data_IF_180315597771
#
_entry.id   IF_180315597771
#
_cell.length_a   1.000
_cell.length_b   1.000
_cell.length_c   1.000
_cell.angle_alpha   90.00
_cell.angle_beta   90.00
_cell.angle_gamma   90.00
#
_symmetry.space_group_name_H-M   'P 1'
#
loop_
_entity.id
_entity.type
_entity.pdbx_description
1 polymer ?
#
# COMPACT_ATOMS: atom_id res chain seq x y z
N UNK A 1 -8.24 -8.59 -14.51
CA UNK A 1 -8.69 -8.66 -14.77
C UNK A 1 -9.06 -8.94 -15.10
N UNK A 2 -8.86 -8.90 -14.71
CA UNK A 2 -9.21 -9.13 -14.71
C UNK A 2 -9.48 -8.94 -15.28
N UNK A 3 -9.91 -9.09 -14.54
CA UNK A 3 -10.22 -9.02 -14.69
C UNK A 3 -10.49 -9.18 -14.05
N UNK A 4 -10.27 -9.50 -13.94
CA UNK A 4 -9.98 -9.57 -13.72
C UNK A 4 -10.02 -10.00 -13.07
N UNK A 5 -9.95 -9.60 -13.11
CA UNK A 5 -9.70 -10.05 -12.33
C UNK A 5 -9.38 -10.42 -12.18
N UNK A 6 -8.95 -10.29 -11.88
CA UNK A 6 -8.88 -10.59 -11.03
C UNK A 6 -9.17 -9.88 -10.46
N UNK A 7 -8.61 -9.42 -10.40
CA UNK A 7 -8.51 -8.95 -9.10
C UNK A 7 -9.60 -9.24 -8.32
N UNK A 8 -9.74 -9.38 -6.86
CA UNK A 8 -10.77 -9.61 -6.00
C UNK A 8 -12.11 -8.61 -6.10
N UNK A 9 -13.06 -9.21 -6.41
CA UNK A 9 -14.24 -8.28 -6.47
C UNK A 9 -14.67 -8.90 -4.98
N UNK A 10 -15.47 -7.76 -4.10
CA UNK A 10 -16.10 -7.85 -3.23
C UNK A 10 -16.88 -8.86 -2.83
N UNK A 11 -17.44 -9.23 -2.06
CA UNK A 11 -18.82 -10.03 -2.17
C UNK A 11 -19.63 -9.10 -2.30
N UNK A 12 -20.99 -9.79 -2.91
CA UNK A 12 -22.02 -8.85 -3.17
C UNK A 12 -22.53 -7.87 -2.33
N UNK A 13 -22.37 -8.43 -1.02
CA UNK A 13 -23.30 -7.55 0.06
C UNK A 13 -22.45 -6.69 0.56
N UNK A 14 -21.21 -6.78 0.13
CA UNK A 14 -20.31 -5.18 0.54
C UNK A 14 -19.75 -4.29 -1.02
N UNK A 15 -20.66 -4.85 -2.23
CA UNK A 15 -20.37 -3.94 -3.25
C UNK A 15 -21.00 -2.58 -2.65
N UNK A 16 -19.97 -1.88 -2.77
CA UNK A 16 -20.56 -0.12 -3.15
C UNK A 16 -20.61 0.32 -0.92
N UNK A 17 -20.03 -0.69 -0.50
CA UNK A 17 -20.61 0.07 1.28
C UNK A 17 -19.08 0.00 1.85
N UNK A 18 -18.46 0.67 1.33
CA UNK A 18 -17.28 0.99 1.83
C UNK A 18 -17.15 2.27 2.64
N UNK A 19 -16.47 2.25 4.02
CA UNK A 19 -16.73 3.58 4.75
C UNK A 19 -15.79 4.50 3.95
N UNK A 20 -14.60 4.06 3.44
CA UNK A 20 -13.32 4.73 2.62
C UNK A 20 -12.84 3.79 1.33
N UNK A 21 -12.77 4.70 0.46
CA UNK A 21 -12.23 4.61 -0.81
C UNK A 21 -11.04 5.03 -0.79
N UNK A 22 -9.76 4.08 -1.25
CA UNK A 22 -8.35 5.06 -0.67
C UNK A 22 -7.77 4.82 -2.63
N UNK A 23 -7.41 5.94 -2.94
CA UNK A 23 -6.34 5.43 -4.18
C UNK A 23 -5.40 5.79 -3.80
N UNK A 24 -4.71 4.85 -4.46
CA UNK A 24 -2.91 4.15 -4.11
C UNK A 24 -2.57 2.90 -3.14
N UNK A 25 -1.82 2.57 -3.38
CA UNK A 25 -1.29 1.63 -3.11
C UNK A 25 0.17 1.59 -2.42
N UNK A 26 0.64 2.96 -2.01
CA UNK A 26 2.20 3.39 -1.91
C UNK A 26 1.86 3.38 -0.41
N UNK A 27 2.94 3.97 0.58
CA UNK A 27 3.33 4.16 1.44
C UNK A 27 2.17 4.60 2.37
N UNK A 28 1.49 6.19 1.65
CA UNK A 28 0.38 6.79 2.57
C UNK A 28 -0.61 5.43 2.47
N UNK A 29 -0.97 4.93 1.24
CA UNK A 29 -2.13 4.20 1.07
C UNK A 29 -2.27 3.14 1.76
N UNK A 30 -1.17 2.08 2.04
CA UNK A 30 -0.95 0.99 3.01
C UNK A 30 -1.27 1.70 4.36
N UNK A 31 -0.53 2.69 5.04
CA UNK A 31 -0.72 3.20 6.36
C UNK A 31 -2.53 3.13 6.36
N UNK A 32 -3.08 4.29 5.57
CA UNK A 32 -4.23 4.09 5.86
C UNK A 32 -5.49 3.13 5.84
N UNK A 33 -4.81 2.12 5.12
CA UNK A 33 -5.30 0.90 5.37
C UNK A 33 -5.38 0.38 7.03
N UNK A 34 -4.15 0.37 7.41
CA UNK A 34 -3.28 0.21 8.72
C UNK A 34 -4.89 1.05 9.74
N UNK A 35 -4.56 1.98 9.17
CA UNK A 35 -5.38 2.79 10.98
C UNK A 35 -6.65 2.77 10.45
N UNK A 36 -7.24 2.84 9.07
CA UNK A 36 -8.75 2.71 9.15
C UNK A 36 -9.27 1.75 9.67
N UNK A 37 -8.43 0.69 9.16
CA UNK A 37 -9.35 -0.55 9.88
C UNK A 37 -9.55 -1.15 10.91
N UNK A 38 -8.21 -0.68 11.79
CA UNK A 38 -7.86 -0.59 13.37
C UNK A 38 -9.56 0.42 13.79
N UNK A 39 -9.82 1.52 13.35
CA UNK A 39 -10.73 1.88 13.80
C UNK A 39 -12.20 1.35 13.27
N UNK A 40 -12.05 -0.02 13.25
CA UNK A 40 -13.52 -0.52 12.44
C UNK A 40 -14.15 -0.32 11.30
N UNK A 41 -13.10 0.65 10.76
CA UNK A 41 -13.94 1.30 9.21
C UNK A 41 -13.47 0.10 7.81
N UNK A 42 -14.13 -0.30 7.13
CA UNK A 42 -14.55 -0.59 5.56
C UNK A 42 -14.10 0.03 4.85
N UNK A 43 -12.56 -0.50 4.39
CA UNK A 43 -12.03 -0.05 3.38
C UNK A 43 -11.08 -0.57 2.54
N UNK A 44 -10.93 -0.17 1.53
CA UNK A 44 -10.65 -0.31 0.48
C UNK A 44 -9.59 0.63 -0.62
N UNK A 45 -8.21 -0.19 -0.83
CA UNK A 45 -7.36 0.96 -1.72
C UNK A 45 -7.18 0.27 -3.11
N UNK A 46 -6.84 1.09 -4.12
CA UNK A 46 -7.57 0.90 -5.79
C UNK A 46 -6.09 1.07 -6.37
N UNK A 47 -5.34 0.52 -6.72
CA UNK A 47 -4.30 0.65 -7.04
C UNK A 47 -3.67 -0.03 -8.36
N UNK A 48 -3.33 1.13 -9.29
CA UNK A 48 -3.72 1.18 -10.92
C UNK A 48 -2.25 0.11 -11.40
N UNK A 49 -1.54 0.32 -10.26
CA UNK A 49 0.00 -0.74 -10.85
C UNK A 49 0.22 -2.28 -10.48
N UNK A 50 0.27 -3.40 -11.06
CA UNK A 50 0.13 -4.72 -10.58
C UNK A 50 0.92 -5.36 -8.95
N UNK A 51 1.58 -4.06 -8.32
CA UNK A 51 1.86 -3.93 -7.11
C UNK A 51 2.07 -3.10 -6.33
N UNK A 52 2.08 -3.31 -4.88
CA UNK A 52 1.79 -2.51 -3.97
C UNK A 52 3.68 -1.55 -3.91
N UNK A 53 3.69 -0.88 -3.05
CA UNK A 53 4.87 0.28 -3.53
C UNK A 53 4.67 2.10 -3.83
N UNK A 54 3.76 2.49 -4.30
CA UNK A 54 3.72 3.66 -5.49
C UNK A 54 5.32 4.21 -5.91
N UNK A 55 5.63 4.95 -5.50
CA UNK A 55 6.77 5.31 -6.15
C UNK A 55 7.82 4.73 -6.10
N UNK A 56 7.80 3.83 -5.11
CA UNK A 56 9.31 2.67 -5.19
C UNK A 56 8.60 1.51 -6.14
N UNK A 57 7.53 0.91 -6.80
CA UNK A 57 6.73 0.28 -7.48
C UNK A 57 7.44 0.31 -8.63
N UNK A 58 6.84 2.17 -8.87
CA UNK A 58 7.18 2.80 -10.54
C UNK A 58 8.53 2.74 -10.89
N UNK A 59 9.40 3.53 -9.90
CA UNK A 59 10.76 4.15 -10.20
C UNK A 59 11.87 3.44 -9.94
N UNK A 60 11.98 2.26 -11.19
CA UNK A 60 13.14 1.02 -11.01
C UNK A 60 14.50 1.54 -11.81
N UNK A 61 14.62 2.18 -12.17
CA UNK A 61 15.60 3.13 -12.96
C UNK A 61 17.10 2.67 -12.21
N UNK A 62 18.03 2.05 -12.47
CA UNK A 62 19.52 2.07 -12.24
C UNK A 62 20.06 3.14 -11.51
N UNK A 63 20.45 2.90 -9.97
CA UNK A 63 20.78 3.78 -8.86
C UNK A 63 19.66 4.69 -8.32
N UNK A 64 18.49 4.26 -8.28
CA UNK A 64 17.17 5.01 -8.09
C UNK A 64 17.44 4.37 -6.29
N UNK A 65 17.00 5.58 -5.42
CA UNK A 65 17.55 5.69 -4.11
C UNK A 65 16.60 7.01 -2.98
N UNK A 66 16.39 6.57 -1.83
CA UNK A 66 15.98 7.39 -1.58
C UNK A 66 16.83 8.66 -0.64
N UNK A 67 16.51 9.94 -0.63
CA UNK A 67 17.44 11.04 -0.11
C UNK A 67 17.23 11.24 1.22
N UNK A 68 16.14 10.25 2.19
CA UNK A 68 16.17 10.51 3.51
C UNK A 68 16.75 9.05 3.89
N UNK A 69 17.33 9.28 5.19
CA UNK A 69 17.56 8.24 5.68
C UNK A 69 16.72 7.11 5.98
N UNK A 70 17.19 6.11 5.78
CA UNK A 70 16.32 4.76 5.83
C UNK A 70 15.88 4.60 7.44
N UNK A 71 16.41 4.92 8.50
CA UNK A 71 15.79 5.22 9.99
C UNK A 71 14.36 6.09 9.79
N UNK A 72 14.70 7.26 9.29
CA UNK A 72 13.54 8.04 9.31
C UNK A 72 12.18 7.51 8.26
N UNK A 73 13.24 7.42 6.81
CA UNK A 73 12.35 6.89 5.44
C UNK A 73 11.60 5.40 5.93
N UNK A 74 11.14 4.97 7.04
CA UNK A 74 10.14 4.64 7.67
C UNK A 74 8.79 4.18 8.84
N UNK A 75 8.02 3.34 8.54
CA UNK A 75 7.44 3.24 9.86
C UNK A 75 7.70 3.63 10.89
N UNK A 76 6.74 4.06 12.13
CA UNK A 76 6.42 4.20 13.33
C UNK A 76 5.40 3.72 14.19
N UNK A 77 4.55 3.70 13.68
CA UNK A 77 3.42 2.66 14.41
C UNK A 77 3.74 1.28 14.72
N UNK A 78 4.33 0.88 14.82
CA UNK A 78 4.94 -0.33 15.03
C UNK A 78 6.11 -0.36 15.84
N UNK A 79 6.24 -0.71 17.15
CA UNK A 79 7.89 -1.35 17.73
C UNK A 79 8.38 -2.58 17.20
N UNK A 80 7.87 -3.54 17.45
CA UNK A 80 7.96 -4.42 16.65
C UNK A 80 8.81 -4.88 15.17
N UNK A 81 7.47 -3.66 14.25
CA UNK A 81 7.78 -3.89 12.83
C UNK A 81 9.33 -3.06 12.88
N UNK A 82 9.77 -1.76 13.42
CA UNK A 82 11.23 -1.07 13.48
C UNK A 82 12.41 -1.89 13.93
N UNK A 83 11.79 -2.70 15.51
CA UNK A 83 12.85 -4.01 15.48
C UNK A 83 13.34 -4.78 14.54
N UNK A 84 12.76 -5.55 13.81
CA UNK A 84 12.79 -7.10 12.95
C UNK A 84 13.11 -6.49 11.55
N UNK A 85 13.00 -5.38 10.96
CA UNK A 85 13.60 -5.24 9.85
C UNK A 85 14.95 -3.65 10.01
N UNK A 86 15.81 -4.98 9.62
CA UNK A 86 17.24 -4.39 9.35
C UNK A 86 17.58 -3.91 8.12
N UNK A 87 17.49 -2.43 7.87
CA UNK A 87 18.10 -1.69 6.56
C UNK A 87 19.41 -1.98 6.74
N UNK A 88 19.82 -2.41 5.25
CA UNK A 88 21.50 -2.68 5.24
C UNK A 88 22.68 -1.05 4.74
N UNK A 89 21.69 -0.17 4.53
CA UNK A 89 21.99 0.84 3.79
C UNK A 89 21.86 2.60 4.78
N UNK A 90 22.16 3.37 5.29
CA UNK A 90 21.86 4.36 5.57
C UNK A 90 20.72 4.70 4.68
N UNK A 91 20.90 5.30 3.28
CA UNK A 91 19.74 5.55 2.39
C UNK A 91 19.44 4.60 1.08
N UNK A 92 18.12 4.11 1.41
CA UNK A 92 17.75 2.83 1.21
C UNK A 92 17.45 3.15 -0.45
N UNK A 93 18.52 1.44 -1.10
CA UNK A 93 17.79 1.65 -2.20
C UNK A 93 16.10 1.28 -3.12
N UNK A 94 16.07 1.50 -3.96
CA UNK A 94 14.74 1.38 -4.61
C UNK A 94 14.53 -0.19 -4.43
N UNK A 95 15.51 -1.45 -4.64
CA UNK A 95 14.70 -2.92 -4.15
C UNK A 95 14.54 -2.58 -2.89
N UNK A 96 15.34 -2.35 -1.94
CA UNK A 96 15.30 -2.39 -0.36
C UNK A 96 13.96 -2.01 0.10
N UNK A 97 13.67 -0.51 -0.47
CA UNK A 97 12.35 0.24 -0.26
C UNK A 97 11.61 -0.62 -0.51
N UNK A 98 11.40 -1.45 -1.29
CA UNK A 98 10.00 -1.92 -2.37
C UNK A 98 9.93 -3.69 -1.24
N UNK A 99 11.12 -3.82 -0.87
CA UNK A 99 11.16 -4.94 -0.52
C UNK A 99 10.83 -4.53 0.92
N UNK A 100 10.44 -3.56 1.51
CA UNK A 100 10.41 -3.37 2.82
C UNK A 100 9.00 -2.83 2.87
N UNK A 101 8.22 -2.69 1.56
CA UNK A 101 6.85 -2.40 1.73
C UNK A 101 6.31 -2.90 1.31
N UNK A 102 6.44 -3.99 0.85
CA UNK A 102 6.26 -5.55 0.34
C UNK A 102 5.98 -6.11 1.56
N UNK A 103 7.03 -6.05 2.83
CA UNK A 103 7.46 -6.72 3.87
C UNK A 103 6.19 -6.35 5.12
N UNK A 104 6.06 -5.09 4.67
CA UNK A 104 4.92 -4.13 5.88
C UNK A 104 3.65 -4.88 5.62
N UNK A 105 3.04 -4.96 4.04
CA UNK A 105 1.64 -5.11 3.49
C UNK A 105 1.45 -6.70 3.85
N UNK A 106 2.60 -7.64 4.21
CA UNK A 106 2.29 -8.79 4.09
C UNK A 106 2.39 -9.19 5.97
N UNK A 107 2.86 -8.27 6.80
CA UNK A 107 3.50 -8.50 7.87
C UNK A 107 1.56 -7.81 9.00
N UNK A 108 1.36 -7.10 8.23
CA UNK A 108 -0.13 -6.40 8.29
C UNK A 108 -1.53 -7.03 7.95
N UNK A 109 -0.96 -8.08 7.41
CA UNK A 109 -2.23 -8.07 6.16
C UNK A 109 -2.98 -7.26 5.52
N UNK A 110 -2.20 -6.70 4.56
CA UNK A 110 -2.84 -5.05 4.35
C UNK A 110 -3.18 -5.44 2.72
N UNK A 111 -2.78 -6.78 2.09
CA UNK A 111 -3.08 -6.92 0.90
C UNK A 111 -4.33 -7.01 0.62
N UNK A 112 -4.85 -7.91 1.64
CA UNK A 112 -6.43 -8.08 1.36
C UNK A 112 -7.41 -7.13 0.96
N UNK A 113 -7.30 -5.81 1.58
CA UNK A 113 -7.67 -4.39 1.36
C UNK A 113 -7.29 -3.87 -0.20
N UNK A 114 -6.34 -4.15 -0.63
CA UNK A 114 -5.63 -3.86 -1.89
C UNK A 114 -6.30 -4.39 -3.52
N UNK A 115 -7.12 -3.61 -3.80
CA UNK A 115 -7.10 -4.22 -5.24
C UNK A 115 -6.55 -3.53 -6.61
N UNK A 116 -5.38 -4.50 -6.92
CA UNK A 116 -4.43 -4.14 -7.77
C UNK A 116 -4.97 -3.91 -9.26
N UNK A 117 -4.28 -3.35 -10.20
CA UNK A 117 -4.83 -3.68 -11.23
C UNK A 117 -5.63 -1.92 -11.83
N UNK A 118 -6.01 -1.37 -10.86
CA UNK A 118 -7.37 -0.71 -10.91
C UNK A 118 -7.22 0.80 -10.62
N UNK A 119 -7.80 1.60 -11.63
CA UNK A 119 -7.11 2.71 -12.18
C UNK A 119 -8.44 3.73 -11.75
N UNK A 120 -8.47 4.49 -10.52
CA UNK A 120 -9.82 5.51 -10.48
C UNK A 120 -9.76 6.12 -11.28
N UNK A 121 -10.74 6.03 -12.06
CA UNK A 121 -11.09 7.21 -12.88
C UNK A 121 -11.41 8.61 -12.24
N UNK A 122 -12.49 8.60 -11.73
CA UNK A 122 -13.62 9.69 -11.28
C UNK A 122 -13.35 9.42 -9.54
N UNK A 123 -14.38 10.74 -9.33
CA UNK A 123 -14.50 10.19 -7.81
C UNK A 123 -15.55 11.74 -7.62
N UNK A 124 -17.04 11.18 -7.51
CA UNK A 124 -18.02 11.94 -7.44
C UNK A 124 -19.07 12.32 -6.63
N UNK A 125 -19.22 13.25 -5.65
CA UNK A 125 -19.71 13.50 -4.67
C UNK A 125 -21.27 13.08 -4.68
N UNK A 126 -21.80 12.19 -3.76
CA UNK A 126 -23.40 12.69 -3.85
C UNK A 126 -23.73 12.77 -2.89
N UNK A 127 -24.19 14.25 -2.30
CA UNK A 127 -24.60 15.08 -1.37
C UNK A 127 -26.40 14.69 -1.46
#
# INVERSE_FOLDING_TARGET
MPDASHGSAPPSSDRGQLDVAIVGGGLAGLYAIHRLRGMGLKVRAYEAGSGVGGTWFWNRYPGARCDVESLEYSYSFSNELQQEWKWPERYGTQPEILKYINHVADRFDLRRDVQLNTRILSATFDG
#
